data_IF_103079451556
#
_entry.id   IF_103079451556
#
_cell.length_a   1.000
_cell.length_b   1.000
_cell.length_c   1.000
_cell.angle_alpha   90.00
_cell.angle_beta   90.00
_cell.angle_gamma   90.00
#
_symmetry.space_group_name_H-M   'P 1'
#
loop_
_entity.id
_entity.type
_entity.pdbx_description
1 polymer ?
#
# COMPACT_ATOMS: atom_id res chain seq x y z
N UNK A 1 4.19 11.05 41.64
CA UNK A 1 3.81 10.13 40.59
C UNK A 1 2.94 11.34 39.33
N UNK A 2 3.18 11.17 38.08
CA UNK A 2 2.89 12.03 37.04
C UNK A 2 2.04 11.25 36.60
N UNK A 3 0.50 11.26 36.67
CA UNK A 3 0.16 10.33 35.68
C UNK A 3 0.01 10.65 33.80
N UNK A 4 0.88 10.04 33.49
CA UNK A 4 1.33 10.67 32.73
C UNK A 4 0.68 9.24 31.36
N UNK A 5 -0.62 8.43 31.88
CA UNK A 5 -1.20 7.60 30.79
C UNK A 5 -2.29 7.50 31.08
N UNK A 6 -3.10 7.75 29.76
CA UNK A 6 -4.34 8.31 29.56
C UNK A 6 -4.53 7.60 28.12
N UNK A 7 -6.00 6.80 29.13
CA UNK A 7 -6.11 5.58 27.90
C UNK A 7 -7.06 5.91 26.70
N UNK A 8 -7.45 7.21 27.19
CA UNK A 8 -8.32 7.96 26.03
C UNK A 8 -7.26 8.30 24.79
N UNK A 9 -6.00 7.70 25.16
CA UNK A 9 -4.79 8.30 23.81
C UNK A 9 -4.13 7.42 23.43
N UNK A 10 -4.28 7.36 22.02
CA UNK A 10 -3.19 6.53 21.12
C UNK A 10 -1.78 6.77 21.25
N UNK A 11 -0.85 6.13 21.00
CA UNK A 11 0.12 6.43 20.56
C UNK A 11 0.13 6.29 18.84
N UNK A 12 -0.28 5.95 18.17
CA UNK A 12 -1.07 6.05 16.82
C UNK A 12 -2.08 7.30 16.31
N UNK A 13 -2.05 7.82 14.64
CA UNK A 13 -2.83 7.83 14.30
C UNK A 13 -3.28 7.40 13.62
N UNK A 14 -4.70 6.90 12.90
CA UNK A 14 -5.17 5.60 12.29
C UNK A 14 -6.03 6.64 11.10
N UNK A 15 -5.45 6.16 9.54
CA UNK A 15 -5.98 6.30 8.75
C UNK A 15 -6.67 5.19 8.32
N UNK A 16 -8.32 5.15 7.98
CA UNK A 16 -8.85 3.85 7.77
C UNK A 16 -9.15 4.27 6.40
N UNK A 17 -9.61 3.10 5.36
CA UNK A 17 -9.97 3.12 4.10
C UNK A 17 -11.67 2.96 4.43
N UNK A 18 -12.43 3.16 3.58
CA UNK A 18 -13.69 2.82 3.25
C UNK A 18 -13.69 2.42 2.03
N UNK A 19 -15.21 2.02 1.02
CA UNK A 19 -15.69 1.52 0.57
C UNK A 19 -15.58 2.97 -0.25
N UNK A 20 -15.31 3.40 -1.86
CA UNK A 20 -15.86 4.68 -2.58
C UNK A 20 -16.40 4.68 -3.78
N UNK A 21 -17.82 4.75 -3.98
CA UNK A 21 -18.18 5.61 -5.72
C UNK A 21 -17.61 6.25 -5.88
N UNK A 22 -16.91 6.27 -7.43
CA UNK A 22 -16.18 7.27 -8.14
C UNK A 22 -17.56 8.38 -8.85
N UNK A 23 -18.37 7.70 -8.93
CA UNK A 23 -19.69 8.78 -9.69
C UNK A 23 -20.35 9.33 -8.14
N UNK A 24 -20.24 9.20 -6.73
CA UNK A 24 -20.60 9.72 -5.71
C UNK A 24 -19.66 11.25 -5.64
N UNK A 25 -20.30 12.45 -4.93
CA UNK A 25 -19.71 13.44 -4.88
C UNK A 25 -18.34 13.15 -3.41
N UNK A 26 -18.05 11.82 -3.49
CA UNK A 26 -17.06 11.51 -2.06
C UNK A 26 -15.68 10.80 -2.70
N UNK A 27 -15.59 10.95 -4.31
CA UNK A 27 -14.92 10.08 -5.26
C UNK A 27 -13.35 10.33 -4.35
N UNK A 28 -12.16 9.76 -5.31
CA UNK A 28 -11.15 10.07 -5.24
C UNK A 28 -10.71 10.13 -6.62
N UNK A 29 -9.72 10.58 -7.22
CA UNK A 29 -9.11 11.13 -8.15
C UNK A 29 -7.91 10.02 -8.61
N UNK A 30 -8.39 8.90 -9.51
CA UNK A 30 -7.56 7.61 -9.87
C UNK A 30 -7.16 7.73 -11.21
N UNK A 31 -5.80 7.90 -11.82
CA UNK A 31 -5.24 7.51 -12.85
C UNK A 31 -6.17 6.19 -13.66
N UNK A 32 -6.03 6.36 -14.89
CA UNK A 32 -6.47 5.34 -15.29
C UNK A 32 -5.69 3.91 -15.50
N UNK A 33 -4.54 3.90 -15.04
CA UNK A 33 -3.89 2.84 -14.92
C UNK A 33 -2.52 3.06 -13.68
N UNK A 34 -3.00 2.52 -13.07
CA UNK A 34 -2.12 2.71 -11.55
C UNK A 34 -0.89 1.51 -11.19
N UNK A 35 -0.47 0.68 -12.29
CA UNK A 35 0.33 -0.03 -12.57
C UNK A 35 -0.48 -1.51 -12.70
N UNK A 36 0.41 -2.51 -12.92
CA UNK A 36 0.07 -3.29 -14.01
C UNK A 36 -0.51 -4.80 -13.13
N UNK A 37 0.08 -4.09 -12.16
CA UNK A 37 -0.39 -4.92 -10.58
C UNK A 37 -1.35 -4.23 -9.73
N UNK A 38 -2.19 -3.04 -10.21
CA UNK A 38 -3.29 -2.85 -9.81
C UNK A 38 -4.71 -1.83 -10.97
N UNK A 39 -5.40 -3.12 -11.17
CA UNK A 39 -6.43 -3.23 -11.69
C UNK A 39 -7.48 -2.82 -11.18
N UNK A 40 -8.38 -1.50 -11.64
CA UNK A 40 -9.37 -1.02 -10.97
C UNK A 40 -10.17 -0.63 -12.50
N UNK A 41 -11.57 -1.72 -12.55
CA UNK A 41 -12.31 -1.72 -13.67
C UNK A 41 -13.41 -1.03 -12.87
N UNK A 42 -14.36 -1.21 -11.94
CA UNK A 42 -15.29 -0.78 -10.96
C UNK A 42 -15.49 0.63 -10.71
N UNK A 43 -16.71 1.01 -10.68
CA UNK A 43 -16.99 2.35 -10.21
C UNK A 43 -17.30 2.32 -8.62
N UNK A 44 -16.88 1.67 -8.23
CA UNK A 44 -17.24 0.82 -6.93
C UNK A 44 -15.77 0.57 -6.42
N UNK A 45 -14.82 1.25 -6.01
CA UNK A 45 -13.26 0.90 -4.96
C UNK A 45 -13.59 0.59 -3.68
N UNK A 46 -13.31 -1.01 -3.57
CA UNK A 46 -13.81 -1.21 -2.19
C UNK A 46 -12.36 -0.66 -1.11
N UNK A 47 -12.56 -0.87 -0.17
CA UNK A 47 -11.16 -0.36 1.53
C UNK A 47 -10.12 -1.06 1.02
N UNK A 48 -10.37 -3.04 0.25
CA UNK A 48 -9.22 -3.34 0.61
C UNK A 48 -7.90 -3.30 -0.76
N UNK A 49 -8.73 -2.36 -1.51
CA UNK A 49 -7.98 -1.90 -2.87
C UNK A 49 -7.56 -1.08 -2.57
N UNK A 50 -7.63 -0.23 -2.23
CA UNK A 50 -7.36 1.41 -1.72
C UNK A 50 -6.36 1.38 -0.91
N UNK A 51 -6.47 0.66 0.28
CA UNK A 51 -5.45 -0.14 1.37
C UNK A 51 -3.59 -0.45 0.38
N UNK A 52 -4.13 -1.44 -0.45
CA UNK A 52 -3.03 -1.52 -1.17
C UNK A 52 -2.47 -1.35 -2.36
N UNK A 53 -3.50 -0.50 -2.55
CA UNK A 53 -3.07 0.97 -4.01
C UNK A 53 -1.68 1.70 -3.25
N UNK A 54 -2.27 2.29 -1.53
CA UNK A 54 -1.68 3.06 -0.95
C UNK A 54 -0.36 2.55 -0.50
N UNK A 55 -0.54 0.89 -0.25
CA UNK A 55 0.89 -0.22 0.12
C UNK A 55 1.82 0.38 -1.03
N UNK A 56 1.71 0.04 -1.97
CA UNK A 56 2.24 -0.46 -3.66
C UNK A 56 2.59 1.35 -3.84
N UNK A 57 1.63 2.09 -3.84
CA UNK A 57 2.10 3.89 -4.48
C UNK A 57 2.74 4.24 -3.29
N UNK A 58 3.00 3.73 -2.19
CA UNK A 58 3.78 4.04 -1.06
C UNK A 58 3.41 5.41 -0.32
N UNK A 59 1.78 5.84 -0.64
CA UNK A 59 1.19 6.82 -0.80
C UNK A 59 -0.30 7.13 0.25
N UNK A 60 -0.21 7.53 1.57
CA UNK A 60 -1.95 7.74 1.60
C UNK A 60 -2.46 9.26 0.63
N UNK A 61 -3.20 8.47 -0.07
CA UNK A 61 -4.20 10.27 -0.95
C UNK A 61 -4.67 10.93 -0.49
N UNK A 62 -4.43 12.48 -0.48
CA UNK A 62 -4.64 13.43 -0.39
C UNK A 62 -5.96 14.19 -0.87
N UNK A 63 -6.91 14.56 -0.07
CA UNK A 63 -8.48 15.00 -0.83
C UNK A 63 -8.57 15.64 0.12
N UNK A 64 -9.90 16.46 -1.01
CA UNK A 64 -10.69 17.74 -0.14
C UNK A 64 -11.67 17.22 0.91
N UNK A 65 -12.17 16.07 0.97
CA UNK A 65 -13.15 15.25 1.17
C UNK A 65 -14.59 15.98 1.15
N UNK A 66 -15.35 15.44 -0.21
CA UNK A 66 -16.47 15.94 -0.38
C UNK A 66 -17.87 15.28 0.40
N UNK A 67 -18.72 16.05 0.27
CA UNK A 67 -20.06 15.94 0.83
C UNK A 67 -21.25 17.32 -0.01
N UNK A 68 -21.80 16.02 -0.53
CA UNK A 68 -22.87 16.78 -0.87
C UNK A 68 -22.37 17.47 -2.28
N UNK A 69 -21.21 16.80 -3.17
CA UNK A 69 -20.63 18.26 -3.97
C UNK A 69 -19.82 19.14 -3.36
N UNK A 70 -19.90 19.63 -2.15
CA UNK A 70 -18.77 20.49 -1.85
C UNK A 70 -17.81 20.10 -0.89
N UNK A 71 -16.29 20.72 -0.73
CA UNK A 71 -15.21 20.25 -0.29
C UNK A 71 -15.75 20.78 1.35
N UNK A 72 -15.07 19.90 2.12
CA UNK A 72 -15.42 20.10 3.20
C UNK A 72 -14.03 20.44 4.30
N UNK A 73 -13.28 20.16 3.89
CA UNK A 73 -11.52 20.79 3.98
C UNK A 73 -11.19 21.87 4.09
N UNK A 74 -11.29 23.12 4.68
CA UNK A 74 -10.95 24.52 4.16
C UNK A 74 -9.55 24.93 3.79
N UNK A 75 -9.41 26.05 3.33
CA UNK A 75 -7.91 26.31 2.69
C UNK A 75 -7.74 25.76 1.53
N UNK A 76 -6.67 26.12 1.25
CA UNK A 76 -5.83 25.84 -0.56
C UNK A 76 -4.73 24.42 -0.18
N UNK A 77 -4.81 23.53 0.52
CA UNK A 77 -4.13 22.43 0.83
C UNK A 77 -5.24 21.22 0.96
N UNK A 78 -4.67 19.90 0.43
CA UNK A 78 -5.88 18.94 0.43
C UNK A 78 -5.27 17.93 1.16
N UNK A 79 -5.78 17.55 1.86
CA UNK A 79 -5.15 16.79 3.32
C UNK A 79 -5.56 15.17 3.32
N UNK A 80 -4.51 14.55 4.04
CA UNK A 80 -4.65 13.14 4.56
C UNK A 80 -5.49 13.42 5.67
N UNK A 81 -6.69 12.97 6.09
CA UNK A 81 -7.33 12.76 7.48
C UNK A 81 -7.04 11.27 8.36
N UNK A 82 -6.64 11.65 9.68
CA UNK A 82 -6.32 10.51 10.25
C UNK A 82 -7.49 11.01 12.08
N UNK A 83 -7.68 9.45 12.46
CA UNK A 83 -8.55 9.64 13.90
C UNK A 83 -7.21 9.41 15.04
N UNK A 84 -7.66 10.17 15.90
CA UNK A 84 -6.74 10.01 17.34
C UNK A 84 -7.63 9.17 18.43
N UNK A 85 -7.57 7.81 17.98
CA UNK A 85 -8.21 7.20 18.83
C UNK A 85 -7.51 5.99 19.33
N UNK A 86 -7.64 5.73 20.61
CA UNK A 86 -7.30 4.36 20.88
C UNK A 86 -7.83 2.92 20.09
N UNK A 87 -7.03 1.99 19.44
CA UNK A 87 -7.14 0.90 18.63
C UNK A 87 -8.81 0.13 19.08
N UNK A 88 -8.70 0.17 20.14
CA UNK A 88 -9.85 -0.67 20.99
C UNK A 88 -11.37 0.24 20.28
N UNK A 89 -10.86 2.10 20.75
CA UNK A 89 -12.37 2.28 20.48
C UNK A 89 -12.74 2.57 18.64
N UNK A 90 -11.44 2.66 18.31
CA UNK A 90 -11.97 2.80 17.10
C UNK A 90 -12.50 1.38 16.20
N UNK A 91 -11.97 0.26 16.89
CA UNK A 91 -12.87 -0.59 16.34
C UNK A 91 -13.91 -1.01 16.63
N UNK A 92 -14.62 -0.80 17.65
CA UNK A 92 -15.92 -0.47 18.32
C UNK A 92 -16.71 0.25 18.02
N UNK A 93 -16.07 1.41 17.21
CA UNK A 93 -17.30 2.06 16.80
C UNK A 93 -17.02 2.11 15.22
N UNK A 94 -16.37 1.54 14.56
CA UNK A 94 -16.38 1.55 13.26
C UNK A 94 -17.16 0.20 13.12
N UNK A 95 -17.69 -0.93 13.92
CA UNK A 95 -18.21 -1.76 13.74
C UNK A 95 -19.80 -1.33 13.61
N UNK A 96 -20.09 -0.46 14.94
CA UNK A 96 -21.05 -0.08 15.26
C UNK A 96 -21.68 0.92 13.83
N UNK A 97 -20.97 1.71 13.31
CA UNK A 97 -20.98 2.48 12.34
C UNK A 97 -21.88 1.84 11.01
N UNK A 98 -20.65 0.54 10.81
CA UNK A 98 -20.99 -0.61 9.91
C UNK A 98 -22.47 -0.89 9.53
N UNK A 99 -22.61 -1.46 10.99
CA UNK A 99 -23.77 -1.61 11.35
C UNK A 99 -25.36 -0.37 10.98
N UNK A 100 -24.63 0.58 10.84
CA UNK A 100 -25.79 1.61 10.80
C UNK A 100 -25.85 2.30 9.15
N UNK A 101 -24.77 1.38 8.20
CA UNK A 101 -24.65 1.89 7.11
C UNK A 101 -24.08 3.22 6.92
N UNK A 102 -22.89 3.68 8.26
CA UNK A 102 -22.13 5.13 8.37
C UNK A 102 -20.87 4.60 7.27
N UNK A 103 -20.96 5.95 6.80
CA UNK A 103 -19.31 6.30 6.26
C UNK A 103 -17.85 5.43 7.20
N UNK A 104 -17.91 4.23 7.81
CA UNK A 104 -16.15 4.07 7.77
C UNK A 104 -16.20 3.47 7.43
N UNK A 105 -14.56 1.97 7.28
CA UNK A 105 -14.17 1.20 7.14
C UNK A 105 -13.35 0.49 8.19
N UNK A 106 -12.59 -0.61 8.12
CA UNK A 106 -12.00 -1.37 8.83
C UNK A 106 -10.65 -1.64 8.66
N UNK A 107 -10.59 -1.70 7.35
CA UNK A 107 -9.18 -0.96 6.82
C UNK A 107 -8.36 -0.47 7.25
N UNK A 108 -7.18 -0.43 7.90
CA UNK A 108 -6.60 0.97 8.72
C UNK A 108 -5.03 0.73 8.31
N UNK A 109 -4.26 1.80 7.84
CA UNK A 109 -2.58 2.50 8.59
C UNK A 109 -2.88 2.98 9.64
N UNK A 110 -1.68 2.73 10.54
CA UNK A 110 -1.46 3.09 11.73
C UNK A 110 -0.55 3.51 11.99
N UNK A 111 -0.34 5.18 12.44
CA UNK A 111 0.96 5.78 11.74
C UNK A 111 1.14 6.80 13.31
N UNK A 112 2.98 5.86 13.54
CA UNK A 112 2.89 6.87 14.86
C UNK A 112 2.68 8.20 15.28
N UNK A 113 2.30 8.61 16.19
CA UNK A 113 1.49 9.70 15.90
C UNK A 113 2.63 10.87 16.41
N UNK A 114 3.69 10.99 17.08
CA UNK A 114 5.29 12.05 17.10
C UNK A 114 5.68 12.00 15.73
N UNK A 115 5.71 10.98 15.10
CA UNK A 115 6.26 10.94 13.74
C UNK A 115 5.52 11.82 12.93
N UNK A 116 4.32 11.64 12.87
CA UNK A 116 3.18 12.31 11.84
C UNK A 116 3.08 13.26 12.78
N UNK A 117 3.17 14.36 13.72
CA UNK A 117 3.43 15.71 14.06
C UNK A 117 4.59 16.19 13.75
N UNK A 118 5.53 15.64 13.58
CA UNK A 118 7.09 16.43 13.20
C UNK A 118 7.28 16.36 11.19
N UNK A 119 6.41 15.29 10.82
CA UNK A 119 5.81 15.73 9.84
C UNK A 119 5.09 16.26 9.06
N UNK A 120 4.33 17.07 10.65
CA UNK A 120 3.79 18.12 9.83
C UNK A 120 1.74 18.25 9.89
N UNK A 121 2.13 17.22 10.77
CA UNK A 121 0.57 16.44 10.66
C UNK A 121 -0.37 17.32 12.23
N UNK A 122 -1.38 18.07 12.11
CA UNK A 122 -1.73 18.67 13.58
C UNK A 122 -3.09 18.33 13.82
N UNK A 123 -3.65 18.46 14.78
CA UNK A 123 -5.15 18.41 15.43
C UNK A 123 -5.72 19.34 14.51
N UNK A 124 -6.98 19.04 14.42
CA UNK A 124 -8.29 20.17 14.09
C UNK A 124 -8.52 20.66 15.11
N UNK A 125 -9.14 21.73 14.19
CA UNK A 125 -9.64 23.22 15.25
C UNK A 125 -11.57 23.17 14.93
N UNK A 126 -11.79 22.80 16.33
CA UNK A 126 -13.18 23.27 16.32
C UNK A 126 -14.01 24.59 16.63
N UNK A 127 -14.60 24.58 15.06
CA UNK A 127 -15.07 26.43 15.92
C UNK A 127 -13.91 27.13 15.84
N UNK A 128 -14.44 28.51 16.14
CA UNK A 128 -13.83 30.02 16.39
C UNK A 128 -14.53 29.94 18.04
N UNK A 129 -13.78 30.74 18.61
CA UNK A 129 -14.32 31.74 19.85
C UNK A 129 -15.37 32.84 19.48
N UNK A 130 -14.70 33.32 18.66
CA UNK A 130 -15.24 34.52 18.08
C UNK A 130 -16.75 34.15 16.98
N UNK A 131 -17.84 34.59 17.60
CA UNK A 131 -19.29 34.38 16.99
C UNK A 131 -19.32 34.95 15.31
N UNK A 132 -17.97 34.61 14.46
CA UNK A 132 -18.36 35.21 13.44
C UNK A 132 -18.68 33.33 12.96
N UNK A 133 -20.41 33.37 12.37
CA UNK A 133 -20.59 32.31 11.25
C UNK A 133 -18.90 32.53 10.17
N UNK A 134 -18.28 31.47 10.12
CA UNK A 134 -17.17 31.54 9.09
C UNK A 134 -17.23 32.33 8.00
N UNK A 135 -17.49 33.37 7.33
CA UNK A 135 -17.83 33.50 6.07
C UNK A 135 -17.13 33.15 5.17
N UNK A 136 -17.25 32.34 4.28
CA UNK A 136 -15.96 31.56 3.35
C UNK A 136 -16.45 32.40 2.17
N UNK A 137 -15.29 32.74 1.13
CA UNK A 137 -15.65 32.91 -0.14
C UNK A 137 -15.57 31.48 -0.88
N UNK A 138 -16.70 31.35 -1.76
CA UNK A 138 -16.18 30.49 -2.33
C UNK A 138 -15.30 30.54 -3.23
N UNK A 139 -14.17 30.13 -3.74
CA UNK A 139 -13.68 30.24 -4.91
C UNK A 139 -13.89 29.29 -6.11
N UNK A 140 -13.76 29.70 -7.64
CA UNK A 140 -13.40 29.24 -8.36
C UNK A 140 -13.74 27.59 -8.44
N UNK A 141 -13.24 26.77 -7.93
CA UNK A 141 -13.16 25.40 -7.88
C UNK A 141 -13.49 24.76 -6.34
N UNK A 142 -14.75 25.63 -5.61
CA UNK A 142 -15.36 25.00 -4.63
C UNK A 142 -14.56 25.18 -3.37
N UNK A 143 -13.37 26.23 -3.13
CA UNK A 143 -12.58 26.26 -2.06
C UNK A 143 -13.16 26.98 -1.37
N UNK A 144 -13.09 26.84 -0.14
CA UNK A 144 -13.70 26.97 1.28
C UNK A 144 -12.81 27.73 1.67
N UNK A 145 -12.46 29.01 1.65
CA UNK A 145 -11.60 29.91 2.24
C UNK A 145 -11.77 30.59 2.91
N UNK A 146 -11.59 30.78 4.26
CA UNK A 146 -11.61 32.11 5.34
C UNK A 146 -11.32 32.93 5.35
N UNK A 147 -11.38 34.67 5.96
CA UNK A 147 -10.87 35.81 6.19
C UNK A 147 -9.40 34.67 6.75
N UNK A 148 -7.82 35.95 6.23
CA UNK A 148 -7.20 35.58 6.62
C UNK A 148 -6.66 36.14 8.31
N UNK A 149 -7.58 37.06 8.41
CA UNK A 149 -7.71 38.27 9.74
C UNK A 149 -8.09 36.96 10.96
N UNK A 150 -9.22 36.17 10.75
CA UNK A 150 -9.61 35.16 11.37
C UNK A 150 -8.48 33.65 11.35
N UNK A 151 -8.44 32.82 10.24
CA UNK A 151 -7.60 32.13 10.83
C UNK A 151 -6.25 32.32 9.04
N UNK A 152 -4.84 32.36 9.72
CA UNK A 152 -4.07 32.43 8.45
C UNK A 152 -4.21 31.39 7.46
N UNK A 153 -4.37 31.48 6.28
CA UNK A 153 -4.67 30.45 4.97
C UNK A 153 -3.84 28.96 5.61
N UNK A 154 -2.40 29.17 5.86
CA UNK A 154 -2.21 27.88 5.92
C UNK A 154 -2.20 26.55 7.23
N UNK A 155 -3.35 27.60 7.96
CA UNK A 155 -3.97 26.59 9.04
C UNK A 155 -5.36 26.58 9.17
N UNK A 156 -5.65 27.14 7.74
CA UNK A 156 -7.39 26.43 7.53
C UNK A 156 -7.64 25.20 7.20
N UNK A 157 -6.81 24.48 6.56
CA UNK A 157 -6.77 23.27 6.25
C UNK A 157 -7.22 22.47 8.04
N UNK A 158 -6.99 22.69 9.14
CA UNK A 158 -7.47 22.15 10.40
C UNK A 158 -8.73 22.57 10.53
N UNK A 159 -9.39 23.67 10.13
CA UNK A 159 -10.81 24.29 10.58
C UNK A 159 -11.62 23.26 10.54
N UNK A 160 -12.47 22.88 11.66
CA UNK A 160 -13.90 21.93 11.17
C UNK A 160 -15.34 22.84 11.74
N UNK A 161 -16.06 23.17 11.06
CA UNK A 161 -17.30 23.84 11.86
C UNK A 161 -18.27 22.96 12.79
N UNK A 162 -18.11 23.74 14.48
CA UNK A 162 -19.04 23.29 15.42
C UNK A 162 -20.15 24.12 15.89
N UNK A 163 -21.20 23.23 15.06
CA UNK A 163 -22.29 23.66 15.40
C UNK A 163 -23.25 23.23 16.80
N UNK A 164 -23.38 23.37 18.02
CA UNK A 164 -23.73 22.52 19.31
C UNK A 164 -25.26 22.07 18.91
N UNK A 165 -25.78 21.35 19.56
CA UNK A 165 -26.67 20.26 19.07
C UNK A 165 -26.62 19.27 18.04
N UNK A 166 -25.81 19.74 17.00
CA UNK A 166 -25.76 18.99 15.75
C UNK A 166 -24.31 18.18 15.37
N UNK A 167 -23.62 17.96 16.74
CA UNK A 167 -22.05 17.98 16.75
C UNK A 167 -22.31 16.44 16.22
N UNK A 168 -21.04 15.79 14.63
CA UNK A 168 -20.91 15.01 14.72
C UNK A 168 -19.41 14.55 15.24
N UNK A 169 -19.86 14.13 16.55
CA UNK A 169 -18.55 13.47 17.58
C UNK A 169 -17.57 12.96 16.99
N UNK A 170 -17.64 12.46 16.07
CA UNK A 170 -16.56 11.07 15.15
C UNK A 170 -15.54 11.98 14.62
N UNK A 171 -15.96 13.71 14.30
CA UNK A 171 -14.48 14.40 13.92
C UNK A 171 -13.67 14.82 15.19
N UNK A 172 -14.21 15.01 16.51
CA UNK A 172 -13.40 15.60 17.80
C UNK A 172 -12.07 14.87 18.24
N UNK A 173 -11.24 13.80 17.61
CA UNK A 173 -10.40 13.56 17.50
C UNK A 173 -9.55 13.47 16.30
N UNK A 174 -9.61 14.42 15.19
CA UNK A 174 -9.20 14.16 13.83
C UNK A 174 -8.08 14.76 13.94
N UNK A 175 -6.82 14.19 13.08
CA UNK A 175 -5.70 14.92 12.68
C UNK A 175 -6.04 15.01 11.14
N UNK A 176 -5.14 16.21 10.33
CA UNK A 176 -5.11 16.27 9.18
C UNK A 176 -3.87 16.51 9.02
N UNK A 177 -3.09 16.02 7.77
CA UNK A 177 -1.59 16.21 7.26
C UNK A 177 -1.73 17.25 5.73
N UNK A 178 -1.34 18.16 6.04
CA UNK A 178 -1.83 19.02 4.57
C UNK A 178 -0.74 18.62 3.70
N UNK A 179 -1.21 18.50 2.21
CA UNK A 179 -0.26 18.16 1.36
C UNK A 179 0.10 19.83 0.49
N UNK A 180 1.79 20.40 0.53
CA UNK A 180 2.09 21.33 0.29
C UNK A 180 2.56 21.61 -1.35
N UNK A 181 3.05 20.28 -1.80
CA UNK A 181 3.10 20.17 -2.96
C UNK A 181 2.51 20.94 -3.66
N UNK A 182 3.20 20.70 -5.45
CA UNK A 182 2.00 21.62 -6.66
C UNK A 182 0.64 21.01 -6.71
N UNK A 183 0.01 21.71 -6.28
CA UNK A 183 -1.83 21.30 -6.45
C UNK A 183 -2.48 21.45 -7.92
N UNK A 184 -1.39 22.95 -8.05
CA UNK A 184 -2.44 23.56 -9.31
C UNK A 184 -2.30 23.00 -10.55
N UNK A 185 -0.74 21.92 -10.58
CA UNK A 185 -0.49 21.53 -12.34
C UNK A 185 -1.51 20.45 -12.19
N UNK A 186 -1.69 19.35 -10.48
CA UNK A 186 -2.12 18.59 -10.67
C UNK A 186 -3.70 18.68 -11.13
N UNK A 187 -4.55 19.45 -10.36
CA UNK A 187 -6.10 20.02 -10.68
C UNK A 187 -5.97 20.64 -12.35
N UNK A 188 -5.30 21.47 -12.46
CA UNK A 188 -5.03 21.68 -14.17
C UNK A 188 -5.29 20.47 -15.01
N UNK A 189 -4.35 19.68 -14.87
CA UNK A 189 -4.33 18.90 -15.09
C UNK A 189 -5.96 17.78 -15.34
N UNK A 190 -6.27 17.78 -14.56
CA UNK A 190 -7.70 16.68 -14.37
C UNK A 190 -8.49 17.89 -14.59
N UNK A 191 -8.60 19.21 -14.91
CA UNK A 191 -9.64 20.00 -15.56
C UNK A 191 -9.41 20.10 -17.12
N UNK A 192 -7.59 19.63 -18.00
CA UNK A 192 -7.71 19.64 -19.33
C UNK A 192 -8.14 17.65 -19.38
N UNK A 193 -7.85 17.00 -18.38
CA UNK A 193 -7.72 15.83 -19.27
C UNK A 193 -8.87 14.76 -18.37
N UNK A 194 -9.90 15.58 -17.49
CA UNK A 194 -10.52 14.56 -16.46
C UNK A 194 -10.38 13.70 -15.49
N UNK A 195 -9.17 13.33 -15.21
CA UNK A 195 -8.03 12.06 -14.83
C UNK A 195 -6.59 12.51 -14.31
N UNK A 196 -6.32 12.07 -13.22
CA UNK A 196 -4.64 12.21 -13.33
C UNK A 196 -4.05 11.67 -13.98
N UNK A 197 -2.71 12.12 -14.40
CA UNK A 197 -1.64 11.67 -15.32
C UNK A 197 -1.29 10.35 -14.64
N UNK A 198 -0.86 10.10 -13.70
CA UNK A 198 0.02 9.17 -12.98
C UNK A 198 -0.74 9.44 -11.25
N UNK A 199 0.13 7.99 -11.07
CA UNK A 199 -0.24 7.92 -8.97
C UNK A 199 1.09 8.62 -9.10
N UNK A 200 2.42 8.64 -8.98
CA UNK A 200 2.85 9.28 -8.61
C UNK A 200 2.91 10.86 -8.62
N UNK A 201 2.30 11.45 -9.33
CA UNK A 201 1.40 12.89 -8.97
C UNK A 201 0.38 13.03 -8.66
N UNK A 202 -0.21 12.07 -8.31
CA UNK A 202 -1.59 12.44 -6.99
C UNK A 202 -0.82 12.89 -5.65
N UNK A 203 -1.45 13.39 -5.81
CA UNK A 203 -1.43 14.57 -4.04
C UNK A 203 -1.34 13.39 -2.87
N UNK A 204 -0.63 13.32 -2.05
CA UNK A 204 -0.45 12.83 -0.73
C UNK A 204 0.48 12.46 -0.08
N UNK A 205 0.37 11.55 1.17
CA UNK A 205 1.65 11.67 2.15
C UNK A 205 2.30 10.76 1.94
N UNK A 206 3.59 10.71 1.26
CA UNK A 206 4.63 10.06 0.72
C UNK A 206 5.38 9.28 2.06
N UNK A 207 4.99 8.29 2.56
CA UNK A 207 6.05 7.06 3.22
C UNK A 207 7.13 6.38 3.28
N UNK A 208 7.29 6.63 1.89
CA UNK A 208 8.92 6.00 1.32
C UNK A 208 10.19 7.89 1.37
N UNK A 209 9.52 8.83 1.61
CA UNK A 209 10.21 9.92 1.67
C UNK A 209 9.89 10.33 3.12
N UNK A 210 9.24 10.12 3.81
CA UNK A 210 8.71 9.67 5.20
C UNK A 210 9.75 9.21 5.99
N UNK A 211 10.61 8.33 5.95
CA UNK A 211 10.93 7.59 6.77
C UNK A 211 10.74 6.67 8.04
N UNK A 212 9.22 6.46 7.89
CA UNK A 212 8.09 6.16 9.01
C UNK A 212 8.71 4.76 9.87
N UNK A 213 8.80 4.96 11.06
CA UNK A 213 9.23 3.36 11.65
C UNK A 213 7.64 3.17 12.56
N UNK A 214 7.71 1.78 12.44
CA UNK A 214 6.92 1.21 13.67
C UNK A 214 5.33 1.46 13.11
N UNK A 215 4.97 1.67 12.19
CA UNK A 215 3.58 1.56 11.56
C UNK A 215 3.01 0.37 11.62
N UNK A 216 1.89 0.52 11.60
CA UNK A 216 1.09 -1.02 11.79
C UNK A 216 0.21 -1.14 10.28
N UNK A 217 -0.68 -2.13 10.07
CA UNK A 217 -2.02 -2.10 9.18
C UNK A 217 -2.91 -2.82 10.33
N UNK A 218 -4.02 -2.89 10.05
CA UNK A 218 -5.21 -3.43 10.46
C UNK A 218 -6.29 -3.55 9.09
N UNK A 219 -6.34 -5.29 9.63
CA UNK A 219 -6.93 -5.37 8.13
C UNK A 219 -8.74 -5.96 9.33
N UNK A 220 -9.48 -6.24 8.38
CA UNK A 220 -10.95 -7.09 9.26
C UNK A 220 -10.33 -8.78 9.47
N UNK A 221 -9.88 -9.50 8.43
CA UNK A 221 -10.09 -10.79 8.25
C UNK A 221 -8.07 -11.33 8.29
N UNK A 222 -8.26 -12.24 9.04
CA UNK A 222 -6.85 -12.81 8.98
C UNK A 222 -6.22 -13.68 7.65
N UNK A 223 -7.39 -13.67 6.80
CA UNK A 223 -6.85 -14.67 5.36
C UNK A 223 -6.49 -13.23 4.44
N UNK A 224 -6.63 -12.00 4.99
CA UNK A 224 -5.66 -10.79 4.26
C UNK A 224 -4.67 -10.02 4.43
N UNK A 225 -4.01 -11.12 6.14
CA UNK A 225 -2.60 -10.97 6.32
C UNK A 225 -1.82 -11.26 5.36
N UNK A 226 -1.50 -12.21 4.73
CA UNK A 226 -0.59 -13.14 3.31
C UNK A 226 -0.39 -12.10 2.40
N UNK A 227 -1.66 -11.48 1.61
CA UNK A 227 -1.58 -10.82 0.61
C UNK A 227 -1.16 -9.15 1.20
N UNK A 228 -1.33 -8.36 2.08
CA UNK A 228 -0.62 -7.26 2.66
C UNK A 228 0.53 -7.41 3.04
N UNK A 229 0.83 -8.68 3.38
CA UNK A 229 2.83 -8.93 4.04
C UNK A 229 3.14 -8.96 2.60
N UNK A 230 2.63 -9.76 1.45
CA UNK A 230 3.09 -9.85 0.26
C UNK A 230 3.61 -8.46 -0.36
N UNK A 231 2.78 -7.56 -0.24
CA UNK A 231 2.77 -6.39 -0.54
C UNK A 231 4.05 -5.54 0.09
N UNK A 232 3.80 -5.48 1.65
CA UNK A 232 5.31 -5.06 2.49
C UNK A 232 6.67 -5.61 2.27
N UNK A 233 6.83 -6.47 2.49
CA UNK A 233 7.52 -7.52 1.63
C UNK A 233 8.51 -7.01 0.51
N UNK A 234 7.40 -7.03 -0.76
CA UNK A 234 7.94 -6.61 -1.89
C UNK A 234 8.44 -4.61 -2.20
N UNK A 235 7.77 -3.96 -1.09
CA UNK A 235 8.01 -2.46 -0.89
C UNK A 235 9.46 -2.49 -0.37
N UNK A 236 9.53 -3.63 0.65
CA UNK A 236 10.93 -3.56 1.50
C UNK A 236 12.40 -4.35 0.47
N UNK A 237 11.69 -4.96 -0.35
CA UNK A 237 13.01 -6.26 -1.04
C UNK A 237 13.46 -5.61 -2.18
N UNK A 238 12.81 -4.39 -2.83
CA UNK A 238 12.74 -3.10 -3.38
C UNK A 238 13.64 -2.21 -3.09
N UNK A 239 14.16 -2.25 -1.75
CA UNK A 239 14.60 -1.15 -1.12
C UNK A 239 13.84 0.27 -1.19
N UNK A 240 12.54 0.23 -1.60
CA UNK A 240 11.52 0.92 -1.36
C UNK A 240 11.22 1.72 -0.18
N UNK A 241 10.99 0.64 0.97
CA UNK A 241 10.91 1.26 2.52
C UNK A 241 11.73 1.13 3.22
N UNK A 242 12.38 0.74 4.56
CA UNK A 242 12.89 0.41 5.52
C UNK A 242 11.86 -1.29 6.23
N UNK A 243 13.08 -1.95 6.48
CA UNK A 243 11.94 -3.25 7.41
C UNK A 243 11.48 -3.28 8.66
N UNK A 244 11.81 -1.80 9.26
CA UNK A 244 11.17 -1.22 10.30
C UNK A 244 10.24 -0.13 10.10
N UNK A 245 9.45 0.08 9.14
CA UNK A 245 8.51 0.84 8.31
C UNK A 245 7.15 0.22 9.00
N UNK A 246 6.77 -0.67 8.49
CA UNK A 246 5.65 -2.02 9.08
C UNK A 246 6.23 -2.72 10.20
N UNK A 247 5.40 -2.79 11.43
CA UNK A 247 5.99 -3.82 12.45
C UNK A 247 4.91 -4.48 12.73
N UNK A 248 3.35 -4.24 12.56
CA UNK A 248 2.12 -5.46 13.06
C UNK A 248 1.06 -5.79 12.10
N UNK A 249 0.94 -6.25 11.22
CA UNK A 249 -0.79 -6.52 11.26
C UNK A 249 -1.39 -6.71 12.28
N UNK A 250 -2.65 -6.43 12.45
CA UNK A 250 -3.65 -6.59 13.48
C UNK A 250 -4.89 -7.16 12.26
N UNK A 251 -5.75 -8.81 12.74
CA UNK A 251 -6.46 -8.58 11.77
C UNK A 251 -7.57 -8.74 13.07
N UNK A 252 -9.06 -8.40 13.06
CA UNK A 252 -10.20 -7.78 13.52
C UNK A 252 -10.28 -9.04 14.05
N UNK A 253 -10.64 -9.91 13.29
CA UNK A 253 -11.62 -11.18 13.35
C UNK A 253 -10.73 -12.05 14.21
N UNK A 254 -9.41 -12.11 14.33
CA UNK A 254 -8.57 -13.21 15.69
C UNK A 254 -8.97 -12.37 17.13
N UNK A 255 -9.52 -11.27 17.11
CA UNK A 255 -9.73 -10.74 18.27
C UNK A 255 -11.40 -11.20 18.87
N UNK A 256 -10.99 -12.08 20.14
CA UNK A 256 -11.81 -12.45 20.99
C UNK A 256 -12.67 -11.70 21.54
N UNK A 257 -12.13 -10.27 21.66
CA UNK A 257 -13.18 -9.34 22.67
C UNK A 257 -12.28 -8.00 22.69
N UNK A 258 -12.93 -6.52 22.43
CA UNK A 258 -12.45 -5.81 22.40
C UNK A 258 -11.62 -5.09 24.31
N UNK A 259 -11.57 -5.96 24.50
CA UNK A 259 -11.01 -5.83 25.89
C UNK A 259 -9.68 -6.13 26.45
N UNK A 260 -9.58 -7.22 25.56
CA UNK A 260 -8.03 -7.56 24.62
C UNK A 260 -6.98 -6.85 24.65
N UNK A 261 -7.18 -5.22 23.92
CA UNK A 261 -6.39 -4.05 23.60
C UNK A 261 -6.71 -3.25 24.09
N UNK A 262 -7.97 -2.83 24.81
CA UNK A 262 -8.43 -1.23 25.49
C UNK A 262 -7.54 -1.01 26.54
N UNK A 263 -6.38 -1.83 27.11
CA UNK A 263 -5.45 -1.24 27.94
C UNK A 263 -4.36 -1.02 27.69
N UNK A 264 -3.47 0.26 27.43
CA UNK A 264 -2.33 0.28 26.62
C UNK A 264 -1.48 -0.76 26.80
N UNK A 265 -1.22 -1.41 27.84
CA UNK A 265 0.08 -2.93 27.60
C UNK A 265 -0.57 -3.76 27.47
N UNK A 266 -1.82 -3.65 27.64
CA UNK A 266 -3.17 -4.99 26.70
C UNK A 266 -2.19 -4.49 24.87
N UNK A 267 -2.56 -3.35 24.63
CA UNK A 267 -2.48 -3.66 23.67
C UNK A 267 -1.45 -3.50 23.12
N UNK A 268 -0.56 -2.99 23.64
CA UNK A 268 1.03 -3.08 23.16
C UNK A 268 1.72 -4.74 23.24
N UNK A 269 1.27 -5.57 24.57
CA UNK A 269 1.37 -7.01 24.16
C UNK A 269 0.92 -7.69 23.23
N UNK A 270 -0.48 -7.13 22.64
CA UNK A 270 -1.44 -7.41 21.68
C UNK A 270 -0.29 -7.18 20.26
N UNK A 271 0.15 -6.11 20.30
CA UNK A 271 0.63 -5.11 19.08
C UNK A 271 1.95 -6.11 18.83
N UNK A 272 3.01 -6.63 19.85
CA UNK A 272 3.90 -7.56 20.25
C UNK A 272 3.59 -8.98 19.52
N UNK A 273 2.81 -9.59 20.23
CA UNK A 273 2.12 -10.77 19.86
C UNK A 273 1.57 -10.97 18.19
N UNK A 274 1.21 -9.98 17.69
CA UNK A 274 0.50 -9.61 16.42
C UNK A 274 1.86 -8.82 15.64
N UNK A 275 2.98 -8.96 16.29
CA UNK A 275 4.37 -8.15 15.25
C UNK A 275 4.64 -8.86 14.22
N UNK A 276 4.39 -9.17 13.13
CA UNK A 276 4.31 -9.90 11.83
C UNK A 276 6.09 -9.79 11.93
N UNK A 277 6.87 -11.46 11.92
CA UNK A 277 8.26 -11.40 12.11
C UNK A 277 8.83 -11.35 10.72
N UNK A 278 9.10 -9.79 10.49
CA UNK A 278 9.71 -9.74 9.20
C UNK A 278 11.03 -10.34 9.32
N UNK A 279 11.97 -10.14 10.85
CA UNK A 279 13.20 -10.99 10.53
C UNK A 279 13.12 -12.41 10.48
N UNK A 280 12.09 -13.19 10.53
CA UNK A 280 12.20 -14.62 10.34
C UNK A 280 12.08 -14.55 8.64
N UNK A 281 11.96 -13.93 7.93
CA UNK A 281 12.34 -13.67 5.89
C UNK A 281 13.23 -13.58 5.83
N UNK A 282 14.37 -12.41 6.92
CA UNK A 282 15.38 -12.17 6.60
C UNK A 282 16.63 -12.47 7.20
N UNK A 283 16.36 -13.27 8.37
CA UNK A 283 17.65 -14.23 8.68
C UNK A 283 17.63 -15.45 8.85
N UNK A 284 17.77 -15.72 7.65
CA UNK A 284 17.95 -17.87 7.23
C UNK A 284 19.27 -17.89 7.84
N UNK A 285 20.15 -19.15 8.21
CA UNK A 285 21.14 -19.28 8.85
C UNK A 285 21.77 -19.55 7.48
N UNK A 286 23.09 -19.08 7.03
CA UNK A 286 24.06 -19.89 6.02
C UNK A 286 23.88 -20.64 5.34
N UNK A 287 24.16 -22.00 6.56
CA UNK A 287 23.60 -23.01 5.85
C UNK A 287 22.49 -23.87 4.79
N UNK A 288 21.69 -23.00 5.33
CA UNK A 288 20.00 -23.27 4.72
C UNK A 288 20.35 -22.31 3.34
N UNK A 289 20.64 -21.18 3.53
CA UNK A 289 21.04 -20.07 2.17
C UNK A 289 21.77 -21.06 1.29
N UNK A 290 23.10 -21.43 1.36
CA UNK A 290 23.54 -22.08 0.84
C UNK A 290 23.12 -23.70 0.43
N UNK A 291 22.70 -24.25 1.02
CA UNK A 291 21.65 -25.48 0.48
C UNK A 291 21.04 -25.20 -0.65
N UNK A 292 20.17 -24.03 -0.49
CA UNK A 292 19.15 -23.98 -1.33
C UNK A 292 19.76 -23.35 -2.77
N UNK A 293 20.84 -21.70 -2.87
CA UNK A 293 21.32 -21.36 -4.08
C UNK A 293 22.09 -22.78 -4.70
N UNK A 294 22.80 -24.05 -3.95
CA UNK A 294 23.84 -24.60 -4.66
C UNK A 294 22.59 -25.49 -5.53
N UNK A 295 21.30 -26.00 -4.54
CA UNK A 295 20.62 -26.86 -5.20
C UNK A 295 20.34 -26.47 -6.84
N UNK A 296 19.54 -25.04 -6.53
CA UNK A 296 19.08 -24.61 -7.98
C UNK A 296 20.27 -24.00 -8.90
N UNK A 297 21.39 -23.66 -8.49
CA UNK A 297 22.33 -23.28 -8.89
C UNK A 297 23.54 -24.76 -9.79
N UNK A 298 23.22 -25.97 -9.02
CA UNK A 298 23.63 -27.27 -9.60
C UNK A 298 22.57 -27.90 -10.70
N UNK A 299 21.63 -27.42 -10.80
CA UNK A 299 20.54 -27.77 -11.81
C UNK A 299 20.75 -26.75 -12.80
N UNK A 300 20.88 -25.75 -12.30
CA UNK A 300 20.57 -24.83 -13.77
C UNK A 300 22.12 -24.87 -14.78
N UNK A 301 22.46 -25.47 -13.99
CA UNK A 301 24.40 -25.85 -14.67
C UNK A 301 24.32 -27.51 -15.42
N UNK A 302 23.79 -27.94 -14.63
CA UNK A 302 23.21 -28.98 -15.53
C UNK A 302 21.89 -28.92 -16.44
N UNK A 303 21.53 -28.13 -16.51
CA UNK A 303 20.33 -27.95 -18.08
C UNK A 303 20.89 -27.24 -18.79
N UNK A 304 22.25 -25.95 -18.63
CA UNK A 304 23.03 -25.60 -19.64
C UNK A 304 23.98 -26.58 -20.18
N UNK A 305 24.25 -27.74 -19.52
CA UNK A 305 24.78 -28.79 -20.23
C UNK A 305 24.46 -29.81 -20.98
N UNK A 306 22.92 -30.08 -21.20
CA UNK A 306 22.22 -31.15 -22.00
C UNK A 306 22.03 -30.94 -23.10
N UNK A 307 22.91 -30.88 -23.89
CA UNK A 307 22.86 -30.54 -25.81
C UNK A 307 21.18 -30.79 -26.36
N UNK A 308 20.40 -31.44 -25.87
CA UNK A 308 19.10 -31.51 -26.23
C UNK A 308 18.64 -30.70 -26.04
N UNK A 309 18.62 -29.69 -25.33
CA UNK A 309 17.68 -28.85 -25.12
C UNK A 309 17.98 -27.73 -25.88
N UNK A 310 19.73 -27.55 -26.34
CA UNK A 310 19.86 -27.08 -27.07
C UNK A 310 19.57 -27.39 -29.14
N UNK A 311 18.64 -28.00 -29.21
CA UNK A 311 18.30 -28.58 -30.35
C UNK A 311 17.62 -27.62 -31.38
N UNK A 312 16.40 -27.12 -30.96
CA UNK A 312 15.39 -26.67 -31.23
C UNK A 312 15.68 -25.44 -32.16
N UNK A 313 15.32 -24.70 -33.44
CA UNK A 313 16.06 -23.63 -34.49
C UNK A 313 14.71 -23.17 -34.19
N UNK A 314 14.61 -21.55 -33.66
CA UNK A 314 14.40 -20.66 -33.19
C UNK A 314 14.53 -19.45 -34.36
N UNK A 315 14.02 -18.68 -34.32
CA UNK A 315 14.20 -17.22 -35.71
C UNK A 315 14.61 -16.58 -34.38
N UNK A 316 15.36 -15.77 -34.58
CA UNK A 316 16.32 -14.52 -34.05
C UNK A 316 15.15 -13.61 -33.30
N UNK A 317 15.44 -13.93 -31.99
CA UNK A 317 14.89 -12.82 -31.65
C UNK A 317 15.43 -12.46 -30.64
N UNK A 318 15.59 -11.04 -30.25
CA UNK A 318 16.17 -10.42 -29.32
C UNK A 318 15.80 -10.07 -27.72
N UNK A 319 16.07 -10.21 -26.94
CA UNK A 319 15.95 -9.98 -25.34
C UNK A 319 16.31 -10.88 -24.67
N UNK A 320 15.04 -10.88 -23.23
CA UNK A 320 15.63 -11.49 -22.23
C UNK A 320 14.28 -12.24 -21.24
N UNK A 321 14.85 -13.13 -20.54
CA UNK A 321 13.51 -13.96 -19.94
C UNK A 321 14.56 -14.40 -18.54
N UNK A 322 13.52 -14.65 -17.61
CA UNK A 322 13.84 -15.01 -16.29
C UNK A 322 12.96 -15.85 -15.61
N UNK A 323 13.35 -16.25 -14.41
CA UNK A 323 11.92 -16.91 -13.67
C UNK A 323 11.35 -16.51 -13.32
N UNK A 324 9.64 -15.83 -13.31
CA UNK A 324 9.43 -15.38 -11.90
C UNK A 324 8.69 -16.16 -11.04
N UNK A 325 9.35 -15.73 -9.90
CA UNK A 325 8.69 -16.85 -9.08
C UNK A 325 7.81 -16.05 -7.85
N UNK A 326 6.63 -16.69 -7.61
CA UNK A 326 5.20 -15.66 -7.35
C UNK A 326 5.50 -15.70 -5.78
N UNK A 327 6.07 -16.85 -4.73
CA UNK A 327 5.46 -16.43 -3.29
C UNK A 327 6.81 -15.99 -2.92
N UNK A 328 6.66 -14.70 -2.42
CA UNK A 328 7.49 -13.95 -1.82
C UNK A 328 8.06 -14.23 -0.22
N UNK A 329 6.96 -15.01 0.52
CA UNK A 329 6.92 -15.64 1.60
C UNK A 329 8.02 -16.94 1.88
N UNK A 330 7.97 -18.15 1.02
CA UNK A 330 8.32 -19.06 1.05
C UNK A 330 10.08 -18.75 1.37
N UNK A 331 10.44 -19.30 1.99
CA UNK A 331 11.88 -19.60 2.96
C UNK A 331 13.04 -19.76 1.93
N UNK A 332 12.56 -20.55 0.54
CA UNK A 332 14.14 -20.34 -0.88
C UNK A 332 13.39 -18.99 -1.55
N UNK A 333 12.83 -18.40 -1.53
CA UNK A 333 12.62 -17.12 -2.02
C UNK A 333 13.51 -15.90 -1.27
N UNK A 334 13.09 -15.87 -0.12
CA UNK A 334 14.25 -15.72 0.78
C UNK A 334 15.78 -15.49 0.81
N UNK A 335 15.68 -16.92 0.94
CA UNK A 335 17.59 -17.59 1.19
C UNK A 335 17.56 -17.16 -0.62
N UNK A 336 17.32 -17.10 -1.45
CA UNK A 336 17.51 -16.55 -2.96
C UNK A 336 17.48 -15.12 -2.99
N UNK A 337 17.22 -14.15 -2.47
CA UNK A 337 17.12 -12.78 -2.14
C UNK A 337 18.46 -12.55 -1.19
N UNK A 338 18.96 -13.11 -0.46
CA UNK A 338 19.91 -13.18 0.26
C UNK A 338 21.14 -13.24 -0.33
N UNK A 339 21.30 -14.21 -1.44
CA UNK A 339 22.27 -14.75 -2.28
C UNK A 339 22.52 -13.27 -3.71
N UNK A 340 21.32 -12.71 -3.74
CA UNK A 340 21.48 -11.80 -4.54
C UNK A 340 20.73 -12.39 -6.03
N UNK A 341 20.71 -13.82 -5.95
CA UNK A 341 20.03 -14.30 -7.52
C UNK A 341 18.98 -14.22 -7.68
N UNK A 342 17.46 -13.67 -6.73
CA UNK A 342 16.60 -12.76 -7.02
C UNK A 342 16.70 -11.33 -7.43
N UNK A 343 15.94 -10.72 -8.63
CA UNK A 343 15.78 -9.59 -8.57
C UNK A 343 13.94 -9.19 -8.29
N UNK A 344 13.77 -7.73 -7.39
CA UNK A 344 12.38 -7.35 -7.73
C UNK A 344 12.15 -6.12 -8.48
N UNK A 345 11.17 -6.54 -9.63
CA UNK A 345 10.95 -5.49 -10.28
C UNK A 345 10.30 -4.13 -9.77
N UNK A 346 9.81 -2.95 -10.88
CA UNK A 346 8.98 -1.49 -10.26
C UNK A 346 7.77 -2.40 -9.96
N UNK A 347 7.05 -3.18 -10.53
CA UNK A 347 5.96 -3.97 -10.55
C UNK A 347 5.26 -5.11 -9.56
N UNK A 348 6.96 -5.21 -8.82
CA UNK A 348 6.66 -6.25 -7.70
C UNK A 348 6.94 -7.81 -7.99
N UNK A 349 7.40 -7.81 -9.12
CA UNK A 349 7.57 -9.63 -9.70
C UNK A 349 9.15 -9.49 -9.21
N UNK A 350 9.50 -11.10 -9.21
CA UNK A 350 10.31 -11.55 -7.79
C UNK A 350 10.64 -12.37 -9.26
N UNK A 351 12.17 -12.02 -9.56
CA UNK A 351 12.70 -12.45 -11.29
C UNK A 351 13.81 -12.88 -10.56
N UNK A 352 14.09 -14.31 -10.82
CA UNK A 352 15.20 -15.47 -10.23
C UNK A 352 16.20 -14.89 -12.02
N UNK A 353 17.23 -14.76 -11.49
CA UNK A 353 18.26 -14.52 -12.66
C UNK A 353 18.92 -15.54 -12.63
N UNK A 354 18.68 -16.33 -14.17
CA UNK A 354 19.81 -17.52 -14.21
C UNK A 354 20.73 -17.40 -15.32
N UNK A 355 21.14 -16.21 -15.86
CA UNK A 355 22.50 -15.60 -16.11
C UNK A 355 21.90 -15.51 -17.43
N UNK A 356 20.40 -15.84 -18.30
CA UNK A 356 20.66 -15.57 -19.44
C UNK A 356 20.28 -14.57 -20.64
N UNK A 357 20.86 -13.60 -20.00
CA UNK A 357 21.60 -12.03 -20.43
C UNK A 357 22.72 -12.25 -20.99
N UNK A 358 23.70 -13.31 -20.57
CA UNK A 358 24.89 -13.53 -20.89
C UNK A 358 25.44 -14.40 -22.31
N UNK A 359 24.32 -15.11 -22.70
CA UNK A 359 23.76 -16.73 -23.54
C UNK A 359 23.60 -15.73 -24.90
N UNK A 360 23.91 -15.90 -26.02
CA UNK A 360 23.52 -15.55 -27.50
C UNK A 360 22.51 -16.33 -27.88
N UNK A 361 21.40 -16.92 -27.13
CA UNK A 361 20.35 -17.41 -27.42
C UNK A 361 19.10 -16.77 -28.17
N UNK A 362 17.60 -17.16 -29.32
CA UNK A 362 16.97 -16.48 -29.02
C UNK A 362 16.24 -16.13 -28.28
N UNK A 363 15.44 -15.16 -27.93
CA UNK A 363 14.15 -15.04 -26.45
C UNK A 363 13.50 -15.98 -26.70
N UNK A 364 12.93 -17.16 -27.43
CA UNK A 364 11.64 -17.97 -27.00
C UNK A 364 12.86 -18.97 -26.36
N UNK A 365 14.09 -19.21 -26.58
CA UNK A 365 15.01 -20.13 -26.04
C UNK A 365 15.19 -19.76 -24.44
N UNK A 366 15.55 -18.80 -24.36
CA UNK A 366 15.64 -18.35 -23.07
C UNK A 366 14.27 -18.72 -22.36
N UNK A 367 12.97 -17.91 -22.74
CA UNK A 367 11.55 -18.41 -22.12
C UNK A 367 11.91 -20.37 -22.06
N UNK A 368 12.11 -20.87 -22.72
CA UNK A 368 12.07 -22.25 -22.72
C UNK A 368 12.66 -22.74 -21.45
N UNK A 369 14.22 -22.43 -21.79
CA UNK A 369 15.06 -22.37 -20.41
C UNK A 369 14.46 -22.05 -18.89
N UNK A 370 13.56 -20.77 -19.02
CA UNK A 370 13.12 -19.67 -17.32
C UNK A 370 11.97 -20.77 -17.66
N UNK A 371 10.83 -21.51 -18.64
CA UNK A 371 10.22 -22.23 -18.03
C UNK A 371 10.53 -23.83 -17.46
N UNK A 372 11.71 -24.34 -17.62
CA UNK A 372 12.60 -25.64 -17.32
C UNK A 372 12.65 -25.55 -15.87
N UNK A 373 12.93 -24.02 -15.98
CA UNK A 373 13.36 -23.93 -14.08
C UNK A 373 12.28 -23.99 -13.43
N UNK A 374 11.49 -23.20 -13.72
CA UNK A 374 10.19 -22.63 -13.04
C UNK A 374 9.39 -24.70 -13.15
N UNK A 375 9.33 -25.55 -13.65
CA UNK A 375 8.44 -26.49 -13.22
C UNK A 375 9.47 -27.26 -12.67
N UNK A 376 10.72 -27.26 -12.64
CA UNK A 376 11.76 -27.88 -11.76
C UNK A 376 11.40 -26.83 -9.88
N UNK A 377 11.75 -25.75 -10.05
CA UNK A 377 11.31 -25.17 -8.46
C UNK A 377 10.05 -25.70 -7.93
N UNK A 378 8.82 -25.71 -8.70
CA UNK A 378 7.77 -26.37 -8.36
C UNK A 378 7.96 -27.64 -8.29
N UNK A 379 8.34 -28.72 -8.91
CA UNK A 379 8.49 -29.87 -8.01
C UNK A 379 9.41 -30.16 -7.01
N UNK A 380 10.81 -29.48 -6.83
CA UNK A 380 11.77 -29.16 -5.90
C UNK A 380 11.07 -29.13 -5.00
N UNK A 381 10.37 -27.97 -5.19
CA UNK A 381 10.21 -27.01 -3.26
C UNK A 381 9.10 -26.80 -3.63
N UNK A 382 7.77 -26.93 -4.28
CA UNK A 382 6.62 -26.40 -3.75
C UNK A 382 6.51 -25.11 -4.17
N UNK A 383 7.06 -24.49 -5.02
CA UNK A 383 7.10 -22.81 -5.54
C UNK A 383 6.37 -22.73 -6.78
N UNK A 384 5.54 -21.70 -6.52
CA UNK A 384 4.47 -21.82 -7.41
C UNK A 384 5.65 -20.44 -8.40
N UNK A 385 5.77 -20.90 -9.74
CA UNK A 385 6.40 -19.90 -10.76
C UNK A 385 6.28 -19.95 -12.01
N UNK A 386 6.62 -19.21 -13.07
CA UNK A 386 6.50 -19.07 -14.40
C UNK A 386 7.52 -18.47 -14.99
N UNK A 387 7.52 -17.98 -16.11
CA UNK A 387 8.38 -17.06 -16.86
C UNK A 387 7.50 -15.88 -17.03
N UNK A 388 8.73 -14.62 -17.00
CA UNK A 388 8.71 -13.58 -17.73
C UNK A 388 9.58 -12.97 -18.37
N UNK A 389 9.33 -12.21 -19.83
CA UNK A 389 10.51 -12.11 -20.73
C UNK A 389 9.88 -10.63 -21.37
N UNK A 390 11.07 -10.18 -21.81
CA UNK A 390 11.40 -8.80 -22.69
C UNK A 390 11.50 -8.90 -23.61
N UNK A 391 10.80 -8.36 -25.25
CA UNK A 391 11.65 -8.38 -26.16
C UNK A 391 11.84 -7.10 -26.16
N UNK A 392 13.02 -7.31 -27.35
CA UNK A 392 14.44 -6.28 -27.34
C UNK A 392 14.75 -5.57 -26.44
N UNK A 393 14.72 -5.82 -25.15
CA UNK A 393 15.71 -5.65 -24.35
C UNK A 393 16.16 -6.62 -22.84
N UNK A 394 17.25 -6.27 -22.58
CA UNK A 394 17.74 -6.99 -21.16
C UNK A 394 17.70 -5.71 -20.28
N UNK A 395 16.14 -5.60 -19.69
CA UNK A 395 15.48 -4.94 -19.08
C UNK A 395 14.70 -5.23 -18.34
N UNK A 396 15.05 -5.92 -17.05
CA UNK A 396 13.53 -6.54 -15.99
C UNK A 396 12.27 -5.56 -15.52
N UNK A 397 12.84 -4.29 -15.78
CA UNK A 397 11.96 -3.38 -15.22
C UNK A 397 11.11 -2.88 -16.16
N UNK A 398 11.43 -3.64 -17.94
CA UNK A 398 10.58 -3.08 -18.78
C UNK A 398 8.95 -3.46 -18.70
N UNK A 399 8.10 -2.95 -19.83
CA UNK A 399 7.02 -3.94 -20.32
C UNK A 399 7.06 -5.42 -20.65
N UNK A 400 6.68 -6.21 -20.65
CA UNK A 400 6.79 -8.08 -20.54
C UNK A 400 6.41 -7.74 -22.39
N UNK A 401 7.02 -8.75 -23.06
CA UNK A 401 6.44 -9.10 -24.26
C UNK A 401 5.74 -10.68 -23.75
N UNK A 402 5.76 -11.35 -22.63
CA UNK A 402 5.13 -12.56 -22.28
C UNK A 402 5.17 -12.23 -20.52
N UNK A 403 4.20 -12.71 -20.02
CA UNK A 403 4.43 -13.34 -18.74
C UNK A 403 2.96 -14.49 -18.23
N UNK A 404 3.46 -15.48 -17.49
CA UNK A 404 3.04 -16.89 -17.43
C UNK A 404 1.63 -15.93 -16.41
N UNK A 405 0.15 -16.50 -16.90
CA UNK A 405 -0.92 -16.15 -16.22
C UNK A 405 -0.87 -16.38 -14.84
N UNK A 406 -1.19 -15.83 -13.99
CA UNK A 406 -1.50 -16.05 -12.54
C UNK A 406 -2.81 -16.37 -12.57
N UNK A 407 -3.48 -17.22 -11.22
CA UNK A 407 -4.71 -16.61 -11.12
C UNK A 407 -5.06 -15.29 -10.40
N UNK A 408 -6.45 -14.51 -11.10
CA UNK A 408 -6.75 -13.42 -10.68
C UNK A 408 -6.81 -13.40 -8.77
N UNK A 409 -6.97 -14.06 -8.27
CA UNK A 409 -7.15 -14.26 -6.44
C UNK A 409 -5.71 -13.83 -5.85
N UNK A 410 -4.48 -13.87 -6.78
CA UNK A 410 -3.05 -14.13 -6.85
C UNK A 410 -2.58 -12.81 -6.01
N UNK A 411 -2.11 -12.84 -4.81
CA UNK A 411 -1.33 -11.77 -3.98
C UNK A 411 -0.60 -10.46 -4.70
N UNK A 412 -0.02 -11.04 -5.96
CA UNK A 412 0.38 -10.05 -6.94
C UNK A 412 -0.40 -9.07 -7.99
N UNK A 413 -1.60 -9.52 -8.01
CA UNK A 413 -2.77 -8.46 -8.45
C UNK A 413 -3.41 -7.94 -7.48
N UNK A 414 -3.86 -6.89 -7.26
CA UNK A 414 -4.52 -5.76 -6.50
C UNK A 414 -6.07 -5.21 -7.57
N UNK A 415 -7.18 -6.62 -7.58
CA UNK A 415 -8.28 -5.62 -8.17
C UNK A 415 -9.41 -5.15 -7.22
N UNK A 416 -10.27 -4.60 -8.05
CA UNK A 416 -11.58 -4.02 -6.85
C UNK A 416 -12.61 -5.50 -7.26
N UNK A 417 -13.14 -5.79 -6.22
CA UNK A 417 -14.17 -6.24 -6.47
C UNK A 417 -15.10 -6.37 -7.14
N UNK A 418 -15.18 -7.09 -8.39
CA UNK A 418 -16.38 -7.41 -9.33
C UNK A 418 -17.87 -7.63 -8.55
N UNK A 419 -18.66 -6.57 -8.63
CA UNK A 419 -19.58 -6.45 -8.32
C UNK A 419 -20.47 -7.01 -9.72
N UNK A 420 -20.57 -8.26 -9.90
CA UNK A 420 -21.23 -8.99 -10.61
C UNK A 420 -23.22 -8.10 -10.61
N UNK A 421 -23.79 -8.04 -11.67
CA UNK A 421 -25.05 -7.26 -11.71
C UNK A 421 -25.66 -8.07 -11.63
#
# INVERSE_FOLDING_TARGET
>A
MKNNIRFDLSDYLIHFFRDVDLETGSHIYLPEHCGFNNQHHSRFIDAKYLLRLSLRSHKIFSSWSYRNGQRTVYGDSPVVCFTDMPIAAYLETGLRRLERNEKIGLYAIVLPKEQMFNYGARPVIYGLDQHNNARCSQGRNGERILDESVLPLIEQYRYVTYVPGKIDWSHEREWRWPYRGDIKSFLNHIEEYGIPEDIESTPGFDFKSSKIKGAGIIVPLAEDIPTVAHDILTLIDRGVIGRDTFRFIIAIDNLQSWSQISEPDNLLSYINDNTFEFEAFFNLSESKVKNYADSIYNYVNELYSKKDFLNDSYAMEFGNAWVWIHDNQCQVVRALLQTGMIKVNKEGRYLLDVNLASVDWPLRRKEAFASHVAGWLKHRFGIEAGRYSVWGKDDYDAVPSYETPLKDQYPFYNHTMNVDW
#
